data_IF_102216261478
#
_entry.id   IF_102216261478
#
_cell.length_a   1.000
_cell.length_b   1.000
_cell.length_c   1.000
_cell.angle_alpha   90.00
_cell.angle_beta   90.00
_cell.angle_gamma   90.00
#
_symmetry.space_group_name_H-M   'P 1'
#
loop_
_entity.id
_entity.type
_entity.pdbx_description
1 polymer ?
#
# COMPACT_ATOMS: atom_id res chain seq x y z
N UNK A 1 0.18 22.35 5.97
CA UNK A 1 -0.81 22.00 5.19
C UNK A 1 -1.42 20.58 5.86
N UNK A 2 -2.36 19.95 5.09
CA UNK A 2 -3.26 18.73 5.47
C UNK A 2 -2.87 17.16 4.83
N UNK A 3 -2.58 16.56 6.00
CA UNK A 3 -1.92 15.11 5.70
C UNK A 3 -2.88 14.25 5.47
N UNK A 4 -2.68 13.33 4.57
CA UNK A 4 -3.84 11.89 4.81
C UNK A 4 -2.72 10.53 4.52
N UNK A 5 -2.44 9.94 5.55
CA UNK A 5 -1.51 8.73 5.56
C UNK A 5 -3.07 7.43 5.38
N UNK A 6 -1.90 6.51 4.51
CA UNK A 6 -2.36 5.40 4.37
C UNK A 6 -3.61 5.50 3.77
N UNK A 7 -3.95 5.80 2.26
CA UNK A 7 -5.14 5.84 1.83
C UNK A 7 -5.89 4.91 0.92
N UNK A 8 -6.95 4.44 0.51
CA UNK A 8 -6.84 3.14 0.18
C UNK A 8 -8.20 3.57 -0.90
N UNK A 9 -8.74 4.80 -1.07
CA UNK A 9 -9.61 4.85 -1.58
C UNK A 9 -9.87 6.46 -1.60
N UNK A 10 -10.30 7.26 -2.73
CA UNK A 10 -10.49 8.63 -2.44
C UNK A 10 -11.31 8.85 -3.80
N UNK A 11 -12.01 10.41 -3.69
CA UNK A 11 -12.94 11.53 -4.41
C UNK A 11 -12.41 12.51 -4.72
N UNK A 12 -12.51 13.39 -5.32
CA UNK A 12 -11.97 14.66 -5.40
C UNK A 12 -13.17 15.58 -6.00
N UNK A 13 -13.62 16.32 -5.48
CA UNK A 13 -14.40 17.55 -5.56
C UNK A 13 -13.78 18.98 -6.20
N UNK A 14 -13.90 18.71 -7.65
CA UNK A 14 -13.28 20.12 -7.84
C UNK A 14 -14.05 21.23 -7.94
N UNK A 15 -15.50 21.16 -7.48
CA UNK A 15 -16.34 22.36 -7.49
C UNK A 15 -16.36 22.95 -6.08
N UNK A 16 -16.32 22.19 -5.22
CA UNK A 16 -16.18 22.05 -3.72
C UNK A 16 -14.76 22.82 -3.00
N UNK A 17 -13.81 22.41 -4.23
CA UNK A 17 -12.06 21.81 -3.83
C UNK A 17 -12.00 21.03 -2.48
N UNK A 18 -12.96 19.80 -2.30
CA UNK A 18 -12.72 19.07 -0.99
C UNK A 18 -12.40 17.65 -1.39
N UNK A 19 -12.01 16.98 -0.77
CA UNK A 19 -11.43 15.49 -0.90
C UNK A 19 -12.12 14.51 0.22
N UNK A 20 -12.90 13.64 -0.30
CA UNK A 20 -12.95 12.45 0.13
C UNK A 20 -12.30 11.21 0.34
N UNK A 21 -11.61 10.53 1.40
CA UNK A 21 -10.83 9.86 1.49
C UNK A 21 -11.08 8.46 2.21
N UNK A 22 -10.80 7.35 1.92
CA UNK A 22 -10.92 6.29 3.00
C UNK A 22 -9.37 6.31 3.25
N UNK A 23 -9.09 5.96 4.66
CA UNK A 23 -7.52 5.01 5.07
C UNK A 23 -7.63 3.93 6.05
N UNK A 24 -6.80 3.05 6.02
CA UNK A 24 -6.36 2.27 6.33
C UNK A 24 -5.71 2.27 7.51
N UNK A 25 -6.80 2.59 9.17
CA UNK A 25 -5.30 2.11 10.62
C UNK A 25 -5.59 1.01 10.71
N UNK A 26 -4.14 0.92 11.18
CA UNK A 26 -3.85 -0.30 11.79
C UNK A 26 -2.93 -0.32 13.34
N UNK A 27 -3.56 -0.32 14.30
CA UNK A 27 -2.98 -0.40 15.59
C UNK A 27 -2.92 -1.61 16.22
N UNK A 28 -1.30 -1.87 16.47
CA UNK A 28 -1.54 -2.74 17.76
C UNK A 28 -2.10 -3.00 18.12
N UNK A 29 -2.52 -4.50 18.30
CA UNK A 29 -3.43 -5.45 19.30
C UNK A 29 -4.63 -4.81 18.69
N UNK A 30 -5.03 -4.07 17.91
CA UNK A 30 -6.67 -4.19 17.32
C UNK A 30 -6.91 -4.43 15.78
N UNK A 31 -8.02 -4.73 15.86
CA UNK A 31 -8.61 -4.98 14.31
C UNK A 31 -8.64 -3.89 13.31
N UNK A 32 -7.87 -4.06 12.45
CA UNK A 32 -7.64 -2.87 11.45
C UNK A 32 -9.03 -2.31 10.86
N UNK A 33 -9.18 -1.00 10.89
CA UNK A 33 -10.68 -0.16 10.82
C UNK A 33 -10.11 0.93 9.31
N UNK A 34 -11.11 0.64 8.55
CA UNK A 34 -11.51 1.88 7.35
C UNK A 34 -12.28 3.00 8.14
N UNK A 35 -11.40 4.81 8.02
CA UNK A 35 -11.87 5.35 8.46
C UNK A 35 -11.65 6.61 7.26
N UNK A 36 -13.14 6.74 7.16
CA UNK A 36 -13.43 8.12 6.29
C UNK A 36 -12.96 9.39 6.57
N UNK A 37 -12.55 10.05 5.92
CA UNK A 37 -11.55 11.81 6.24
C UNK A 37 -12.56 12.52 4.98
N UNK A 38 -12.48 13.81 4.97
CA UNK A 38 -12.80 14.68 4.36
C UNK A 38 -11.70 15.86 4.75
N UNK A 39 -11.07 16.29 3.67
CA UNK A 39 -10.27 17.49 3.71
C UNK A 39 -10.12 19.12 2.90
N UNK A 40 -9.46 20.12 2.88
CA UNK A 40 -9.83 20.95 1.83
C UNK A 40 -8.68 21.18 1.00
N UNK A 41 -8.69 21.37 -0.28
CA UNK A 41 -7.31 21.40 -0.96
C UNK A 41 -7.09 22.37 -0.82
N UNK A 42 -5.25 22.38 -1.02
CA UNK A 42 -4.46 21.49 -1.22
C UNK A 42 -4.39 20.52 0.17
N UNK A 43 -4.20 19.20 -0.19
CA UNK A 43 -3.98 18.38 0.65
C UNK A 43 -2.86 16.69 0.17
N UNK A 44 -2.14 16.58 1.06
CA UNK A 44 -0.88 15.81 0.65
C UNK A 44 -1.52 14.38 1.12
N UNK A 45 -0.99 13.19 -0.07
CA UNK A 45 -2.00 12.33 0.42
C UNK A 45 -0.62 10.81 0.32
N UNK A 46 -0.31 10.22 1.24
CA UNK A 46 0.54 9.05 0.70
C UNK A 46 -0.70 7.96 0.47
N UNK A 47 -0.95 7.33 -0.29
CA UNK A 47 -1.51 6.17 -0.87
C UNK A 47 -0.69 4.77 -0.46
N UNK A 48 -1.69 3.90 0.41
CA UNK A 48 -1.81 2.63 0.55
C UNK A 48 -0.92 1.63 -0.77
N UNK A 49 -0.43 1.01 -0.39
CA UNK A 49 0.60 0.04 -1.00
C UNK A 49 -0.36 -0.88 -2.02
N UNK A 50 -1.67 -1.46 -1.41
CA UNK A 50 -2.80 -1.96 -1.85
C UNK A 50 -3.98 -1.62 -2.42
N UNK A 51 -3.11 0.07 -2.86
CA UNK A 51 -4.48 0.63 -3.96
C UNK A 51 -4.04 -0.06 -4.91
N UNK A 52 -5.28 -0.29 -5.92
CA UNK A 52 -5.64 -0.50 -7.38
C UNK A 52 -6.06 0.78 -7.97
N UNK A 53 -5.79 1.02 -8.87
CA UNK A 53 -6.73 2.24 -9.73
C UNK A 53 -7.66 1.26 -10.25
N UNK A 54 -8.71 1.92 -10.00
CA UNK A 54 -9.96 1.64 -10.95
C UNK A 54 -10.36 2.71 -11.72
N UNK A 55 -10.74 2.02 -13.25
CA UNK A 55 -11.29 2.43 -14.46
C UNK A 55 -12.75 2.39 -14.86
N UNK A 56 -13.35 2.66 -13.87
CA UNK A 56 -15.00 2.75 -14.16
C UNK A 56 -15.59 2.99 -15.23
N UNK A 57 -15.80 3.80 -15.72
CA UNK A 57 -15.82 4.68 -16.73
C UNK A 57 -15.28 4.13 -18.27
N UNK A 58 -15.55 3.90 -19.59
CA UNK A 58 -15.35 3.62 -21.00
C UNK A 58 -14.55 4.74 -20.96
N UNK A 59 -14.68 6.13 -21.09
CA UNK A 59 -13.77 7.48 -21.31
C UNK A 59 -12.85 7.19 -20.34
N UNK A 60 -12.27 6.98 -19.31
CA UNK A 60 -11.26 6.51 -18.37
C UNK A 60 -10.63 5.43 -18.77
N UNK A 61 -10.71 4.26 -19.02
CA UNK A 61 -10.20 3.42 -19.92
C UNK A 61 -9.42 3.70 -21.22
N UNK A 62 -10.35 4.29 -21.92
CA UNK A 62 -10.10 4.88 -23.17
C UNK A 62 -8.34 5.99 -23.20
N UNK A 63 -8.99 6.43 -22.58
CA UNK A 63 -7.53 7.61 -21.76
C UNK A 63 -7.01 6.72 -20.98
N UNK A 64 -6.97 5.75 -20.82
CA UNK A 64 -5.65 5.19 -19.88
C UNK A 64 -4.81 4.14 -21.09
N UNK A 65 -5.44 3.59 -21.83
CA UNK A 65 -5.08 3.08 -23.05
C UNK A 65 -4.05 4.21 -24.13
N UNK A 66 -4.78 5.15 -24.34
CA UNK A 66 -3.77 6.46 -24.68
C UNK A 66 -2.92 6.88 -24.48
N UNK A 67 -2.78 7.32 -23.23
CA UNK A 67 -1.81 7.52 -22.18
C UNK A 67 -0.54 6.56 -22.26
N UNK A 68 -0.78 5.28 -21.85
CA UNK A 68 0.03 4.08 -21.59
C UNK A 68 0.76 3.64 -23.39
N UNK A 69 0.16 3.87 -24.18
CA UNK A 69 1.08 4.27 -25.72
C UNK A 69 1.42 5.36 -26.00
N UNK A 70 0.98 6.64 -25.50
CA UNK A 70 2.03 7.91 -25.56
C UNK A 70 3.20 7.62 -24.73
N UNK A 71 3.17 7.08 -23.22
CA UNK A 71 4.50 7.10 -22.40
C UNK A 71 5.09 5.88 -23.06
N UNK A 72 4.56 4.89 -23.81
CA UNK A 72 6.00 3.94 -24.14
C UNK A 72 6.38 4.95 -25.62
N UNK A 73 5.74 5.12 -26.31
CA UNK A 73 6.58 5.90 -27.37
C UNK A 73 7.29 7.07 -26.73
N UNK A 74 7.25 8.11 -25.48
CA UNK A 74 7.99 8.81 -24.96
C UNK A 74 9.52 8.51 -24.44
N UNK A 75 9.15 6.99 -23.63
CA UNK A 75 10.09 6.28 -23.18
C UNK A 75 10.92 6.08 -24.34
N UNK A 76 10.95 5.62 -25.63
CA UNK A 76 12.38 5.27 -26.23
C UNK A 76 12.93 6.95 -26.67
N UNK A 77 12.18 8.45 -26.37
CA UNK A 77 13.32 9.74 -26.48
C UNK A 77 13.26 9.98 -24.87
N UNK A 78 13.14 9.57 -24.18
CA UNK A 78 12.62 10.55 -22.66
C UNK A 78 13.55 11.09 -22.29
N UNK A 79 14.71 11.66 -22.93
CA UNK A 79 15.73 12.77 -22.67
C UNK A 79 15.01 13.90 -23.39
N UNK A 80 14.06 14.41 -24.24
CA UNK A 80 13.76 15.09 -24.56
C UNK A 80 12.06 15.49 -23.73
N UNK A 81 11.59 14.66 -22.71
CA UNK A 81 10.19 14.72 -21.99
C UNK A 81 10.75 15.32 -20.61
N UNK A 82 12.30 14.80 -20.44
CA UNK A 82 12.90 14.85 -19.02
C UNK A 82 13.53 16.36 -18.58
N UNK A 83 12.85 16.86 -17.52
CA UNK A 83 13.65 17.95 -17.26
C UNK A 83 14.36 17.41 -15.97
N UNK A 84 15.56 17.62 -15.77
CA UNK A 84 16.73 17.00 -14.60
C UNK A 84 16.59 18.53 -14.13
N UNK A 85 16.82 18.56 -13.08
CA UNK A 85 16.93 19.59 -11.55
C UNK A 85 18.39 19.00 -10.90
N UNK A 86 19.44 20.28 -10.88
CA UNK A 86 19.96 20.03 -9.68
C UNK A 86 19.21 20.55 -8.65
N UNK A 87 20.41 20.99 -7.14
CA UNK A 87 19.54 21.53 -5.68
C UNK A 87 19.67 22.74 -5.78
N UNK A 88 20.82 23.34 -6.68
CA UNK A 88 20.65 25.07 -6.64
C UNK A 88 18.86 25.16 -7.62
N UNK A 89 19.25 24.79 -8.67
CA UNK A 89 18.00 25.44 -9.62
C UNK A 89 16.51 24.91 -8.65
N UNK A 90 17.01 23.79 -7.82
CA UNK A 90 15.33 23.51 -6.39
C UNK A 90 15.67 24.62 -5.76
N UNK A 91 16.45 25.56 -5.46
CA UNK A 91 16.83 25.93 -4.08
C UNK A 91 17.11 25.55 -2.85
N UNK A 92 17.43 24.47 -2.94
CA UNK A 92 17.00 23.43 -1.86
C UNK A 92 19.09 24.00 -1.11
N UNK A 93 18.94 24.21 0.23
CA UNK A 93 20.62 24.25 0.94
C UNK A 93 20.98 22.58 0.87
N UNK A 94 22.16 22.63 0.51
CA UNK A 94 23.14 21.17 -0.06
C UNK A 94 22.60 20.96 1.87
N UNK A 95 22.85 21.44 3.04
CA UNK A 95 23.26 20.98 4.01
C UNK A 95 21.70 20.22 4.58
N UNK A 96 20.90 20.38 3.87
CA UNK A 96 19.77 19.80 4.50
C UNK A 96 19.13 18.55 3.51
N UNK A 97 19.83 18.66 2.45
CA UNK A 97 19.66 16.92 1.20
C UNK A 97 20.79 15.79 1.55
N UNK A 98 20.60 14.97 1.38
CA UNK A 98 22.20 13.29 1.38
C UNK A 98 21.98 13.00 2.99
N UNK A 99 23.24 12.70 2.70
CA UNK A 99 23.53 12.37 4.84
C UNK A 99 23.79 13.85 5.29
N UNK A 100 24.03 14.78 4.63
CA UNK A 100 24.28 15.84 5.77
C UNK A 100 22.96 16.19 6.27
N UNK A 101 21.83 16.04 5.94
CA UNK A 101 20.63 16.83 5.92
C UNK A 101 19.88 15.71 6.95
N UNK A 102 20.70 14.52 7.02
CA UNK A 102 19.51 13.34 7.03
C UNK A 102 19.61 13.39 8.88
N UNK A 103 18.39 12.85 9.70
CA UNK A 103 18.64 13.34 11.35
C UNK A 103 18.97 11.80 11.65
N UNK A 104 18.81 10.98 10.65
CA UNK A 104 19.76 9.11 10.89
C UNK A 104 20.79 8.75 10.34
N UNK A 105 21.34 7.90 10.57
CA UNK A 105 22.57 7.16 10.08
C UNK A 105 22.69 5.90 10.24
N UNK A 106 22.59 4.92 9.12
CA UNK A 106 22.42 3.81 9.18
C UNK A 106 24.35 3.14 10.04
N UNK A 107 24.00 2.95 10.89
CA UNK A 107 25.23 1.94 11.26
C UNK A 107 25.33 0.97 11.00
N UNK A 108 24.18 -0.61 10.55
CA UNK A 108 24.74 -1.63 10.20
C UNK A 108 23.42 -2.24 9.73
N UNK A 109 23.44 -3.25 8.31
CA UNK A 109 22.50 -3.11 8.04
C UNK A 109 22.86 -5.12 8.20
N UNK A 110 22.07 -5.58 8.61
CA UNK A 110 22.01 -7.13 9.38
C UNK A 110 20.82 -8.01 8.11
N UNK A 111 20.94 -8.90 7.94
CA UNK A 111 19.42 -9.75 7.14
C UNK A 111 18.75 -10.16 8.54
N UNK A 112 17.60 -10.06 8.48
CA UNK A 112 16.81 -10.17 8.81
C UNK A 112 16.52 -11.95 9.21
N UNK A 113 16.89 -12.79 9.66
CA UNK A 113 16.51 -13.93 9.46
C UNK A 113 15.14 -14.67 9.15
N UNK A 114 15.31 -14.55 8.08
CA UNK A 114 13.85 -15.62 7.29
C UNK A 114 13.69 -16.46 8.61
N UNK A 115 12.69 -16.49 9.41
CA UNK A 115 12.29 -17.95 10.25
C UNK A 115 12.12 -18.75 8.93
N UNK A 116 12.88 -20.06 8.76
CA UNK A 116 12.15 -21.49 8.46
C UNK A 116 10.76 -21.21 9.02
N UNK A 117 9.83 -21.03 8.41
CA UNK A 117 8.42 -21.41 8.96
C UNK A 117 8.54 -22.90 8.93
N UNK A 118 8.80 -23.34 10.05
CA UNK A 118 8.17 -25.03 10.90
C UNK A 118 7.05 -25.54 11.12
N UNK A 119 6.30 -24.49 9.73
CA UNK A 119 4.99 -25.06 9.82
C UNK A 119 4.78 -26.58 9.19
N UNK A 120 4.85 -27.28 10.41
CA UNK A 120 4.27 -28.75 9.99
C UNK A 120 2.83 -28.56 9.62
N UNK A 121 2.65 -28.71 8.29
CA UNK A 121 1.29 -28.77 7.70
C UNK A 121 1.07 -30.21 7.18
N UNK A 122 -0.28 -30.78 7.68
CA UNK A 122 -0.42 -32.24 7.01
C UNK A 122 -1.57 -31.77 6.23
N UNK A 123 -1.02 -33.00 4.83
CA UNK A 123 -2.02 -32.68 3.83
C UNK A 123 -2.76 -34.13 4.18
N UNK A 124 -3.89 -33.70 3.87
CA UNK A 124 -5.40 -34.32 4.10
C UNK A 124 -5.90 -34.81 2.07
N UNK A 125 -6.18 -36.06 2.25
CA UNK A 125 -7.14 -36.03 0.83
C UNK A 125 -8.70 -36.18 1.42
N UNK A 126 -9.44 -34.91 0.88
CA UNK A 126 -10.66 -35.03 0.77
C UNK A 126 -11.43 -36.03 0.27
N UNK A 127 -11.02 -37.13 -0.13
CA UNK A 127 -12.01 -38.23 -0.33
C UNK A 127 -11.94 -39.64 0.71
N UNK A 128 -11.49 -39.22 1.74
CA UNK A 128 -10.65 -40.12 2.53
C UNK A 128 -11.98 -39.68 4.15
N UNK A 129 -12.93 -40.43 4.04
CA UNK A 129 -13.73 -40.15 5.73
C UNK A 129 -12.82 -39.95 6.75
N UNK A 130 -12.15 -41.00 6.87
CA UNK A 130 -11.18 -41.20 8.19
C UNK A 130 -10.20 -40.42 8.38
N UNK A 131 -8.95 -39.60 7.46
CA UNK A 131 -8.99 -38.59 7.53
C UNK A 131 -9.73 -37.11 7.52
N UNK A 132 -11.32 -36.96 7.01
CA UNK A 132 -11.98 -35.86 7.12
C UNK A 132 -11.85 -35.60 8.53
N UNK A 133 -12.73 -37.06 9.43
CA UNK A 133 -13.09 -37.02 11.14
C UNK A 133 -11.98 -36.31 11.61
N UNK A 134 -10.62 -36.93 11.26
CA UNK A 134 -9.48 -36.22 11.97
C UNK A 134 -8.98 -34.47 11.89
N UNK A 135 -9.78 -33.80 10.69
CA UNK A 135 -9.37 -32.42 10.76
C UNK A 135 -10.84 -32.07 10.91
N UNK A 136 -12.11 -32.50 11.62
CA UNK A 136 -13.41 -32.12 12.14
C UNK A 136 -12.67 -32.08 13.45
N UNK A 137 -12.25 -33.21 14.08
CA UNK A 137 -12.15 -33.26 15.25
C UNK A 137 -11.09 -32.46 15.91
N UNK A 138 -10.17 -32.03 14.75
CA UNK A 138 -8.44 -30.68 15.50
C UNK A 138 -9.65 -29.62 15.59
N UNK A 139 -10.22 -29.44 14.25
CA UNK A 139 -11.52 -28.24 14.56
C UNK A 139 -12.44 -28.11 15.58
N UNK A 140 -12.94 -29.41 16.35
CA UNK A 140 -13.51 -28.99 17.33
C UNK A 140 -13.14 -29.00 18.29
N UNK A 141 -12.16 -29.60 18.38
CA UNK A 141 -10.63 -29.04 19.86
C UNK A 141 -10.47 -27.57 19.86
N UNK A 142 -10.05 -27.08 18.86
CA UNK A 142 -9.41 -25.38 18.70
C UNK A 142 -10.41 -24.84 19.24
N UNK A 143 -11.81 -25.08 18.69
CA UNK A 143 -13.33 -24.10 19.05
C UNK A 143 -13.25 -24.07 20.60
N UNK A 144 -13.33 -25.47 20.98
CA UNK A 144 -13.47 -25.87 22.16
C UNK A 144 -12.33 -25.18 23.01
N UNK A 145 -10.94 -24.64 22.75
CA UNK A 145 -10.22 -24.18 22.94
C UNK A 145 -10.42 -22.54 23.37
N UNK A 146 -11.05 -22.21 22.21
CA UNK A 146 -11.23 -20.76 22.14
C UNK A 146 -12.81 -19.82 22.89
N UNK A 147 -13.74 -21.12 23.55
CA UNK A 147 -14.51 -20.68 24.03
C UNK A 147 -14.21 -20.74 25.78
N UNK A 148 -12.83 -21.19 26.18
CA UNK A 148 -13.08 -20.40 27.63
C UNK A 148 -12.03 -19.87 27.45
N UNK A 149 -12.37 -18.85 27.68
CA UNK A 149 -11.83 -17.06 27.85
C UNK A 149 -12.92 -16.07 28.00
#
# INVERSE_FOLDING_TARGET
>A
MTFLGNVTSYYINLETRTIHAKRLISLQGSPSIIEEVEAPLPVFISIDPTYKSSYNTISQRLSFQKYRKEAKERVKNFKEYFKIFNADELGVAKSLVGLPGSPTIVYKVERVPKSTATRKAEVVDGSDPNQLQKVVGKMKEALEAMVIK
#
